data_IF_696674957008
#
_entry.id   IF_696674957008
#
_cell.length_a   1.000
_cell.length_b   1.000
_cell.length_c   1.000
_cell.angle_alpha   90.00
_cell.angle_beta   90.00
_cell.angle_gamma   90.00
#
_symmetry.space_group_name_H-M   'P 1'
#
loop_
_entity.id
_entity.type
_entity.pdbx_description
1 polymer ?
#
# COMPACT_ATOMS: atom_id res chain seq x y z
N UNK A 1 -8.09 -32.78 13.33
CA UNK A 1 -7.03 -32.57 12.91
C UNK A 1 -6.22 -31.64 13.15
N UNK A 2 -5.18 -31.62 13.91
CA UNK A 2 -4.47 -30.51 14.54
C UNK A 2 -4.02 -29.51 12.70
N UNK A 3 -4.85 -29.10 12.13
CA UNK A 3 -4.23 -27.94 10.56
C UNK A 3 -2.98 -27.37 11.56
N UNK A 4 -1.93 -27.23 11.40
CA UNK A 4 -0.63 -26.54 11.61
C UNK A 4 -1.38 -25.50 10.45
N UNK A 5 -1.63 -24.05 11.28
CA UNK A 5 -1.50 -23.05 10.06
C UNK A 5 -0.65 -22.41 10.21
N UNK A 6 -0.34 -22.30 8.99
CA UNK A 6 1.31 -21.24 8.42
C UNK A 6 1.47 -20.58 10.24
N UNK A 7 2.74 -20.39 10.43
CA UNK A 7 3.61 -19.85 11.38
C UNK A 7 4.91 -18.88 11.43
N UNK A 8 5.14 -18.68 11.23
CA UNK A 8 6.85 -18.03 11.43
C UNK A 8 7.35 -18.50 12.66
N UNK A 9 9.13 -18.60 12.54
CA UNK A 9 9.68 -18.92 13.82
C UNK A 9 9.67 -18.14 14.84
N UNK A 10 10.26 -18.41 15.64
CA UNK A 10 9.93 -17.88 17.17
C UNK A 10 10.46 -16.61 17.51
N UNK A 11 11.71 -16.53 16.43
CA UNK A 11 12.70 -15.21 16.27
C UNK A 11 11.70 -14.33 15.69
N UNK A 12 10.70 -14.45 14.93
CA UNK A 12 9.89 -13.58 14.02
C UNK A 12 9.77 -12.20 14.34
N UNK A 13 10.09 -11.05 14.04
CA UNK A 13 9.15 -9.79 14.29
C UNK A 13 8.06 -9.22 13.54
N UNK A 14 6.52 -9.15 13.76
CA UNK A 14 5.89 -8.69 13.06
C UNK A 14 6.74 -7.17 12.73
N UNK A 15 6.31 -6.35 11.54
CA UNK A 15 6.47 -5.37 11.14
C UNK A 15 6.04 -3.87 11.71
N UNK A 16 7.36 -3.18 11.89
CA UNK A 16 7.20 -2.29 12.71
C UNK A 16 5.89 -1.26 12.16
N UNK A 17 4.99 -0.77 13.14
CA UNK A 17 4.49 0.58 13.05
C UNK A 17 4.15 1.09 12.06
N UNK A 18 5.48 1.85 11.85
CA UNK A 18 5.77 3.06 10.62
C UNK A 18 5.34 1.91 9.31
N UNK A 19 6.09 0.86 8.78
CA UNK A 19 5.86 0.48 8.02
C UNK A 19 4.16 -0.04 7.42
N UNK A 20 3.53 -0.79 8.76
CA UNK A 20 2.46 -1.03 8.12
C UNK A 20 1.37 0.03 8.28
N UNK A 21 1.44 1.13 9.21
CA UNK A 21 0.71 2.14 8.87
C UNK A 21 0.79 2.92 7.10
N UNK A 22 2.08 3.03 6.75
CA UNK A 22 2.04 3.74 5.74
C UNK A 22 1.21 3.05 4.64
N UNK A 23 1.35 1.68 4.52
CA UNK A 23 0.48 0.27 3.63
C UNK A 23 -0.62 0.64 4.05
N UNK A 24 -1.24 0.83 4.77
CA UNK A 24 -2.86 1.43 5.07
C UNK A 24 -3.18 2.24 4.71
N UNK A 25 -2.53 3.45 4.71
CA UNK A 25 -2.58 5.07 4.42
C UNK A 25 -2.39 5.00 2.43
N UNK A 26 -1.69 4.12 2.28
CA UNK A 26 -1.62 4.02 0.42
C UNK A 26 -2.76 3.27 0.00
N UNK A 27 -3.23 2.33 1.13
CA UNK A 27 -4.66 1.61 0.58
C UNK A 27 -5.56 2.56 1.04
N UNK A 28 -5.63 3.47 1.97
CA UNK A 28 -6.74 3.86 2.42
C UNK A 28 -6.65 5.21 0.90
N UNK A 29 -5.60 5.75 0.43
CA UNK A 29 -5.55 6.73 -0.86
C UNK A 29 -6.13 6.11 -2.01
N UNK A 30 -6.00 4.68 -2.12
CA UNK A 30 -6.80 4.28 -3.73
C UNK A 30 -8.35 3.95 -3.23
N UNK A 31 -8.42 3.73 -2.13
CA UNK A 31 -10.03 3.35 -1.05
C UNK A 31 -10.63 4.91 -1.36
N UNK A 32 -9.64 5.79 -1.08
CA UNK A 32 -10.43 7.29 -0.66
C UNK A 32 -11.17 8.02 -2.02
N UNK A 33 -11.33 7.95 -3.12
CA UNK A 33 -12.16 8.50 -4.07
C UNK A 33 -13.55 7.52 -3.88
N UNK A 34 -13.16 6.17 -4.46
CA UNK A 34 -14.42 5.15 -3.73
C UNK A 34 -15.24 6.11 -2.69
N UNK A 35 -14.70 5.91 -1.39
CA UNK A 35 -15.53 6.99 -0.25
C UNK A 35 -16.21 8.49 -0.74
N UNK A 36 -15.64 9.07 -1.34
CA UNK A 36 -15.71 10.39 -1.66
C UNK A 36 -16.77 10.19 -2.89
N UNK A 37 -17.16 9.51 -3.82
CA UNK A 37 -18.00 9.37 -4.53
C UNK A 37 -19.75 8.87 -3.77
N UNK A 38 -19.04 7.56 -2.97
CA UNK A 38 -20.25 7.08 -2.44
C UNK A 38 -20.83 8.25 -1.14
N UNK A 39 -20.10 8.97 -0.50
CA UNK A 39 -20.46 10.10 0.30
C UNK A 39 -21.48 11.14 -0.05
N UNK A 40 -20.59 11.68 -1.48
CA UNK A 40 -21.16 12.35 -2.18
C UNK A 40 -22.43 11.74 -2.21
N UNK A 41 -23.03 11.05 -3.28
CA UNK A 41 -24.36 10.24 -3.49
C UNK A 41 -25.30 10.14 -2.03
N UNK A 42 -24.26 9.88 -1.04
CA UNK A 42 -25.59 9.71 -0.05
C UNK A 42 -26.03 11.04 0.24
N UNK A 43 -25.34 12.22 -0.19
CA UNK A 43 -25.31 13.43 0.32
C UNK A 43 -26.94 14.11 -0.73
N UNK A 44 -27.47 13.22 -1.75
CA UNK A 44 -28.05 13.64 -2.72
C UNK A 44 -29.54 13.07 -2.25
N UNK A 45 -29.39 12.11 -0.76
CA UNK A 45 -30.52 11.95 -0.05
C UNK A 45 -30.90 12.91 1.00
N UNK A 46 -32.46 13.40 1.14
CA UNK A 46 -33.36 14.57 1.90
C UNK A 46 -32.53 13.96 2.90
N UNK A 47 -32.34 13.26 4.04
CA UNK A 47 -31.60 12.77 5.54
C UNK A 47 -30.60 12.95 5.49
N UNK A 48 -29.89 13.43 4.69
CA UNK A 48 -28.01 13.42 4.82
C UNK A 48 -28.26 15.05 4.75
N UNK A 49 -26.99 16.16 5.61
CA UNK A 49 -26.98 17.50 5.18
C UNK A 49 -26.41 17.22 3.74
N UNK A 50 -26.29 18.44 3.26
CA UNK A 50 -25.54 19.34 1.73
C UNK A 50 -24.70 19.55 2.53
N UNK A 51 -23.31 19.02 2.08
CA UNK A 51 -22.18 19.77 2.26
C UNK A 51 -21.26 20.28 1.03
N UNK A 52 -20.30 21.33 0.97
CA UNK A 52 -19.45 21.58 0.33
C UNK A 52 -18.33 20.42 0.00
N UNK A 53 -18.31 20.36 -1.47
CA UNK A 53 -17.03 19.56 -1.84
C UNK A 53 -15.90 19.41 -0.94
N UNK A 54 -14.97 20.94 -0.59
CA UNK A 54 -13.85 20.55 -0.44
C UNK A 54 -14.64 20.16 1.59
N UNK A 55 -15.13 19.96 2.05
CA UNK A 55 -16.04 19.80 3.28
C UNK A 55 -15.69 17.82 3.05
N UNK A 56 -16.33 17.31 2.15
CA UNK A 56 -16.21 16.00 2.21
C UNK A 56 -14.98 15.08 1.72
N UNK A 57 -13.88 16.06 0.83
CA UNK A 57 -13.01 15.86 0.79
C UNK A 57 -11.81 15.79 2.07
N UNK A 58 -12.33 16.66 2.99
CA UNK A 58 -11.46 17.10 4.16
C UNK A 58 -12.06 15.66 5.02
N UNK A 59 -13.12 15.33 5.39
CA UNK A 59 -14.02 14.37 6.09
C UNK A 59 -13.32 12.92 5.70
N UNK A 60 -13.19 12.39 4.17
CA UNK A 60 -12.68 11.68 3.73
C UNK A 60 -11.36 11.25 4.42
N UNK A 61 -10.48 12.74 3.95
CA UNK A 61 -8.60 12.52 4.37
C UNK A 61 -8.71 11.94 5.69
N UNK A 62 -9.71 13.00 6.37
CA UNK A 62 -9.35 12.15 8.00
C UNK A 62 -9.77 11.16 8.51
N UNK A 63 -11.06 10.55 7.71
CA UNK A 63 -11.09 8.93 7.54
C UNK A 63 -10.52 7.90 7.55
N UNK A 64 -9.41 8.35 6.37
CA UNK A 64 -8.26 7.72 5.83
C UNK A 64 -7.39 7.12 6.76
N UNK A 65 -7.34 8.38 7.60
CA UNK A 65 -5.83 8.32 8.78
C UNK A 65 -6.48 7.86 9.52
N UNK A 66 -7.42 8.07 10.34
CA UNK A 66 -8.15 7.39 11.35
C UNK A 66 -8.33 5.96 11.09
N UNK A 67 -8.80 5.67 9.90
CA UNK A 67 -8.84 4.06 9.74
C UNK A 67 -8.24 3.05 9.71
N UNK A 68 -6.82 3.75 8.99
CA UNK A 68 -5.66 3.50 9.33
C UNK A 68 -5.24 2.80 10.07
N UNK A 69 -4.77 4.36 11.32
CA UNK A 69 -4.12 3.40 12.62
C UNK A 69 -5.14 2.49 13.04
N UNK A 70 -6.44 2.73 12.97
CA UNK A 70 -7.52 2.30 14.30
C UNK A 70 -7.21 0.82 13.23
N UNK A 71 -7.05 0.07 12.59
CA UNK A 71 -7.01 -0.95 11.69
C UNK A 71 -5.67 -1.59 12.16
N UNK A 72 -4.74 -0.60 12.07
CA UNK A 72 -2.95 -0.90 12.06
C UNK A 72 -3.06 -1.45 14.16
N UNK A 73 -3.45 -0.48 14.70
CA UNK A 73 -4.01 -0.59 16.42
C UNK A 73 -4.31 -2.27 16.68
N UNK A 74 -5.37 -2.26 15.60
CA UNK A 74 -6.20 -3.37 15.59
C UNK A 74 -5.39 -5.33 15.36
N UNK A 75 -4.43 -4.37 14.46
CA UNK A 75 -4.10 -5.61 13.67
C UNK A 75 -3.17 -6.24 14.01
N UNK A 76 -1.95 -5.39 14.92
CA UNK A 76 -0.58 -6.12 15.48
C UNK A 76 -1.21 -6.90 16.80
N UNK A 77 -1.95 -7.02 17.86
CA UNK A 77 -2.62 -8.04 18.43
C UNK A 77 -2.63 -9.47 17.87
N UNK A 78 -3.49 -9.30 16.70
CA UNK A 78 -3.14 -10.63 15.97
C UNK A 78 -2.28 -11.28 14.97
N UNK A 79 -1.32 -10.59 14.38
CA UNK A 79 -0.39 -10.84 14.14
C UNK A 79 1.14 -11.33 15.10
N UNK A 80 1.18 -10.45 16.19
CA UNK A 80 1.89 -11.01 16.71
C UNK A 80 1.48 -12.11 17.45
N UNK A 81 0.11 -12.33 17.99
CA UNK A 81 -0.24 -13.76 18.29
C UNK A 81 0.26 -14.79 17.48
N UNK A 82 -0.09 -14.63 16.31
CA UNK A 82 -0.38 -15.88 14.94
C UNK A 82 0.97 -15.64 14.59
N UNK A 83 2.18 -14.53 14.55
CA UNK A 83 3.06 -14.72 14.05
C UNK A 83 3.18 -14.99 12.78
N UNK A 84 2.09 -14.41 12.46
CA UNK A 84 2.47 -14.47 10.61
C UNK A 84 1.84 -12.35 10.45
N UNK A 85 2.58 -12.39 9.14
CA UNK A 85 2.02 -10.69 8.75
C UNK A 85 0.53 -10.43 8.30
N UNK A 86 -0.13 -12.02 7.34
CA UNK A 86 -1.70 -11.86 7.74
C UNK A 86 -2.07 -12.98 7.87
N UNK A 87 -2.37 -13.16 9.13
CA UNK A 87 -3.19 -14.47 10.24
C UNK A 87 -4.27 -14.88 9.42
N UNK A 88 -4.63 -14.14 9.07
CA UNK A 88 -5.75 -15.08 8.17
C UNK A 88 -7.09 -15.10 9.32
N UNK A 89 -8.43 -15.88 8.99
CA UNK A 89 -9.42 -16.11 9.64
C UNK A 89 -10.65 -15.25 9.63
N UNK A 90 -11.71 -15.42 10.02
CA UNK A 90 -12.87 -14.44 9.53
C UNK A 90 -12.74 -13.27 10.90
N UNK A 91 -12.11 -13.60 12.09
CA UNK A 91 -11.70 -12.56 12.99
C UNK A 91 -11.35 -11.16 12.51
N UNK A 92 -9.65 -12.06 12.18
CA UNK A 92 -8.84 -10.99 11.67
C UNK A 92 -9.52 -10.71 10.13
N UNK A 93 -10.67 -10.76 8.91
CA UNK A 93 -11.11 -10.42 8.39
C UNK A 93 -11.81 -9.53 8.77
N UNK A 94 -12.80 -9.24 9.54
CA UNK A 94 -13.93 -8.53 10.06
C UNK A 94 -13.48 -7.60 11.49
N UNK A 95 -12.79 -8.11 12.27
CA UNK A 95 -12.33 -7.31 13.54
C UNK A 95 -11.64 -5.89 13.49
N UNK A 96 -10.70 -5.57 12.88
CA UNK A 96 -10.18 -4.19 12.42
C UNK A 96 -11.13 -3.56 11.67
N UNK A 97 -11.72 -3.64 10.73
CA UNK A 97 -12.17 -3.12 9.69
C UNK A 97 -13.82 -2.82 10.24
N UNK A 98 -13.94 -3.43 11.05
CA UNK A 98 -15.52 -3.28 12.05
C UNK A 98 -15.42 -2.01 13.18
N UNK A 99 -13.96 -2.52 13.44
CA UNK A 99 -13.28 -1.46 14.96
C UNK A 99 -13.17 -0.01 14.27
N UNK A 100 -12.61 0.18 13.05
CA UNK A 100 -12.32 1.71 12.62
C UNK A 100 -13.33 2.05 11.44
N UNK A 101 -14.44 1.49 11.29
CA UNK A 101 -16.02 1.44 11.57
C UNK A 101 -16.50 2.71 11.89
N UNK A 102 -16.77 2.05 13.45
CA UNK A 102 -16.96 2.40 14.80
C UNK A 102 -16.47 3.88 14.86
N UNK A 103 -14.81 3.80 14.57
CA UNK A 103 -14.06 5.28 14.80
C UNK A 103 -14.30 6.40 13.43
N UNK A 104 -14.70 5.79 12.22
CA UNK A 104 -15.20 6.25 11.15
C UNK A 104 -16.16 6.94 11.20
N UNK A 105 -17.40 6.53 11.93
CA UNK A 105 -18.85 6.83 12.21
C UNK A 105 -18.42 8.01 12.90
N UNK A 106 -18.23 7.68 14.13
CA UNK A 106 -17.84 8.50 15.67
C UNK A 106 -17.24 10.12 14.79
N UNK A 107 -16.00 9.60 14.09
CA UNK A 107 -15.14 10.96 13.64
C UNK A 107 -16.00 11.59 12.80
N UNK A 108 -17.03 11.28 11.67
CA UNK A 108 -18.31 11.41 10.56
C UNK A 108 -18.93 12.67 11.55
N UNK A 109 -19.57 11.69 12.77
CA UNK A 109 -20.20 12.57 14.05
C UNK A 109 -19.85 14.28 14.23
N UNK A 110 -18.79 13.96 14.72
CA UNK A 110 -17.73 14.73 15.54
C UNK A 110 -17.24 15.99 14.48
N UNK A 111 -16.96 15.56 13.31
CA UNK A 111 -16.70 16.77 12.01
C UNK A 111 -18.07 17.66 11.86
N UNK A 112 -18.70 16.87 11.44
CA UNK A 112 -20.17 16.97 11.38
C UNK A 112 -21.07 17.79 11.72
N UNK A 113 -21.13 17.86 13.12
CA UNK A 113 -22.41 17.79 14.02
C UNK A 113 -23.91 17.29 13.71
N UNK A 114 -23.29 15.96 12.88
CA UNK A 114 -24.81 15.61 12.38
C UNK A 114 -24.52 14.25 12.41
N UNK A 115 -25.47 13.05 13.30
CA UNK A 115 -25.64 12.02 13.37
C UNK A 115 -26.07 11.40 11.76
N UNK A 116 -26.48 11.54 10.97
CA UNK A 116 -26.90 11.30 9.62
C UNK A 116 -25.41 11.26 8.81
N UNK A 117 -24.52 11.95 8.80
CA UNK A 117 -23.74 12.49 7.91
C UNK A 117 -22.73 11.39 8.35
N UNK A 118 -22.02 11.02 9.90
CA UNK A 118 -21.54 10.38 10.56
C UNK A 118 -22.05 9.14 9.65
N UNK A 119 -23.22 8.64 9.76
CA UNK A 119 -24.15 7.48 9.01
C UNK A 119 -23.65 7.08 7.90
N UNK A 120 -23.94 8.16 6.89
CA UNK A 120 -23.69 8.29 5.57
C UNK A 120 -21.89 7.97 5.67
N UNK A 121 -21.03 8.70 5.93
CA UNK A 121 -19.56 8.24 5.91
C UNK A 121 -19.37 6.85 6.66
N UNK A 122 -19.52 6.37 8.01
CA UNK A 122 -19.76 4.87 8.25
C UNK A 122 -20.13 4.22 6.92
N UNK A 123 -21.21 4.38 5.93
CA UNK A 123 -21.99 3.34 5.45
C UNK A 123 -20.99 3.28 3.88
N UNK A 124 -20.62 4.80 3.24
CA UNK A 124 -19.62 4.70 2.70
C UNK A 124 -18.36 4.10 2.46
N UNK A 125 -17.43 3.98 3.89
CA UNK A 125 -16.30 3.55 4.74
C UNK A 125 -17.03 1.77 4.71
N UNK A 126 -17.72 1.63 4.85
CA UNK A 126 -18.39 0.05 4.97
C UNK A 126 -18.25 -0.54 3.71
N UNK A 127 -19.01 -0.16 3.09
CA UNK A 127 -19.07 -0.62 1.60
C UNK A 127 -17.88 -0.97 0.91
N UNK A 128 -16.81 0.15 0.83
CA UNK A 128 -15.61 0.00 0.21
C UNK A 128 -14.69 -0.57 0.95
N UNK A 129 -15.02 -0.68 2.27
CA UNK A 129 -14.07 -1.97 2.74
C UNK A 129 -14.64 -2.85 3.08
N UNK A 130 -15.99 -3.44 2.71
CA UNK A 130 -16.64 -5.17 2.43
C UNK A 130 -15.95 -5.34 1.07
N UNK A 131 -15.65 -4.45 0.10
CA UNK A 131 -15.25 -5.19 -1.60
C UNK A 131 -13.66 -4.88 -1.11
N UNK A 132 -13.44 -4.49 -0.30
CA UNK A 132 -11.61 -4.20 0.19
C UNK A 132 -11.58 -5.62 0.15
N UNK A 133 -12.43 -6.50 1.51
CA UNK A 133 -12.42 -7.76 2.39
C UNK A 133 -12.71 -8.59 1.58
N UNK A 134 -13.71 -8.72 0.26
CA UNK A 134 -13.91 -9.48 -0.73
C UNK A 134 -13.28 -9.75 -1.67
N UNK A 135 -11.79 -8.75 -2.35
CA UNK A 135 -11.10 -8.81 -3.44
C UNK A 135 -10.00 -9.37 -2.74
N UNK A 136 -9.10 -8.74 -1.28
CA UNK A 136 -8.10 -9.02 -0.73
C UNK A 136 -8.16 -10.54 0.06
N UNK A 137 -9.62 -10.81 0.09
CA UNK A 137 -9.70 -12.10 1.04
C UNK A 137 -9.16 -12.48 2.04
N UNK A 138 -8.79 -11.52 2.91
CA UNK A 138 -8.01 -11.45 4.36
C UNK A 138 -8.30 -12.53 5.61
N UNK A 139 -9.41 -13.26 4.80
CA UNK A 139 -9.87 -14.70 5.98
C UNK A 139 -8.70 -15.91 5.30
N UNK A 140 -8.04 -15.43 4.44
CA UNK A 140 -7.38 -16.93 3.90
C UNK A 140 -5.77 -16.42 4.53
N UNK A 141 -4.90 -17.22 5.42
CA UNK A 141 -3.86 -17.03 5.88
C UNK A 141 -2.84 -16.71 4.59
N UNK A 142 -2.16 -15.67 5.00
CA UNK A 142 -0.71 -15.13 3.83
C UNK A 142 0.32 -16.24 4.10
N UNK A 143 1.19 -15.97 3.19
CA UNK A 143 2.54 -16.46 3.78
C UNK A 143 3.51 -16.30 4.49
N UNK A 144 4.29 -17.33 4.61
CA UNK A 144 5.54 -17.12 6.32
C UNK A 144 5.93 -16.43 5.42
N UNK A 145 7.33 -15.08 6.43
CA UNK A 145 8.36 -14.77 5.89
C UNK A 145 9.38 -15.69 5.09
N UNK A 146 9.80 -17.31 4.91
CA UNK A 146 10.52 -17.81 4.58
C UNK A 146 10.27 -18.30 3.00
N UNK A 147 8.77 -18.23 2.93
CA UNK A 147 8.09 -17.90 2.04
C UNK A 147 8.08 -16.97 0.76
N UNK A 148 7.52 -15.96 1.44
CA UNK A 148 7.65 -14.20 0.86
C UNK A 148 9.35 -14.29 0.57
N UNK A 149 10.25 -15.02 1.09
CA UNK A 149 11.77 -14.69 0.45
C UNK A 149 11.96 -15.21 -0.18
N UNK A 150 11.29 -16.22 -0.13
CA UNK A 150 12.01 -17.36 -1.69
C UNK A 150 11.37 -16.76 -3.01
N UNK A 151 9.52 -16.56 -3.11
CA UNK A 151 9.23 -16.29 -3.72
C UNK A 151 9.87 -14.68 -4.54
N UNK A 152 10.20 -14.06 -3.12
CA UNK A 152 10.75 -12.63 -3.99
C UNK A 152 12.03 -13.11 -4.72
N UNK A 153 13.06 -14.14 -3.76
CA UNK A 153 13.82 -14.29 -4.69
C UNK A 153 14.12 -14.55 -5.63
N UNK A 154 13.12 -15.73 -5.87
CA UNK A 154 12.61 -16.12 -6.96
C UNK A 154 11.98 -15.51 -8.43
N UNK A 155 11.18 -13.84 -7.77
CA UNK A 155 11.05 -13.00 -8.73
C UNK A 155 12.33 -12.36 -9.29
N UNK A 156 13.11 -11.82 -8.67
CA UNK A 156 14.14 -10.79 -8.40
C UNK A 156 14.84 -11.78 -9.49
N UNK A 157 15.56 -12.63 -9.45
CA UNK A 157 16.07 -13.69 -10.18
C UNK A 157 15.18 -13.77 -11.68
N UNK A 158 14.54 -13.94 -11.74
CA UNK A 158 13.24 -13.88 -13.06
C UNK A 158 13.21 -12.31 -13.97
N UNK A 159 13.47 -11.22 -12.72
CA UNK A 159 13.37 -10.34 -13.43
C UNK A 159 15.00 -9.98 -13.65
N UNK A 160 16.10 -10.23 -13.10
CA UNK A 160 17.27 -10.33 -13.79
C UNK A 160 17.78 -10.61 -15.14
N UNK A 161 17.18 -11.80 -14.98
CA UNK A 161 17.16 -12.79 -16.03
C UNK A 161 16.43 -12.40 -17.71
N UNK A 162 15.42 -11.93 -17.50
CA UNK A 162 14.82 -10.87 -18.08
C UNK A 162 15.18 -9.42 -18.60
N UNK A 163 16.38 -8.77 -17.82
CA UNK A 163 16.61 -7.43 -17.95
C UNK A 163 18.19 -8.28 -18.18
N UNK A 164 18.53 -8.83 -18.38
CA UNK A 164 20.44 -9.23 -18.43
C UNK A 164 20.35 -8.73 -19.72
N UNK A 165 20.09 -9.17 -21.13
CA UNK A 165 20.19 -8.68 -22.39
C UNK A 165 20.39 -7.15 -22.97
N UNK A 166 19.16 -6.21 -21.91
CA UNK A 166 18.85 -4.89 -21.84
C UNK A 166 20.49 -3.87 -21.19
N UNK A 167 20.69 -4.98 -19.98
CA UNK A 167 21.71 -4.11 -19.13
C UNK A 167 23.30 -4.57 -19.83
N UNK A 168 23.06 -5.72 -20.42
CA UNK A 168 24.91 -5.90 -21.60
C UNK A 168 24.59 -5.22 -22.99
N UNK A 169 23.58 -4.81 -23.27
CA UNK A 169 23.35 -4.24 -24.61
C UNK A 169 23.47 -2.42 -24.56
N UNK A 170 23.24 -2.16 -22.52
CA UNK A 170 23.75 -0.30 -22.06
C UNK A 170 25.12 -0.56 -21.62
N UNK A 171 25.77 -1.56 -21.46
CA UNK A 171 26.65 -1.71 -21.08
C UNK A 171 27.52 -1.54 -22.73
N UNK A 172 27.48 -2.72 -23.47
CA UNK A 172 27.89 -2.42 -24.48
C UNK A 172 28.26 -1.11 -25.53
N UNK A 173 26.81 -0.13 -25.30
CA UNK A 173 26.70 1.10 -26.04
C UNK A 173 28.09 1.74 -24.88
N UNK A 174 27.93 1.65 -23.57
CA UNK A 174 28.74 2.75 -22.60
C UNK A 174 30.15 2.59 -22.96
N UNK A 175 30.46 1.27 -23.68
CA UNK A 175 32.01 0.84 -23.49
C UNK A 175 32.24 1.42 -25.19
N UNK A 176 31.73 1.68 -26.32
CA UNK A 176 31.31 2.48 -27.59
C UNK A 176 31.81 3.09 -27.36
N UNK A 177 30.98 3.91 -26.24
CA UNK A 177 30.94 5.78 -25.90
C UNK A 177 32.54 5.96 -25.52
N UNK A 178 32.92 5.53 -24.46
CA UNK A 178 34.46 5.72 -23.98
C UNK A 178 35.38 5.49 -24.24
N UNK A 179 34.61 4.28 -25.53
CA UNK A 179 35.91 4.19 -26.46
C UNK A 179 36.46 5.10 -27.68
N UNK A 180 35.34 5.98 -27.87
CA UNK A 180 35.00 6.70 -28.84
C UNK A 180 35.60 8.10 -28.76
N UNK A 181 35.23 8.38 -26.79
CA UNK A 181 35.39 9.51 -26.80
C UNK A 181 37.34 9.26 -26.21
N UNK A 182 38.26 8.27 -25.82
CA UNK A 182 39.33 8.30 -25.65
C UNK A 182 40.42 8.25 -27.08
N UNK A 183 39.89 7.85 -28.10
CA UNK A 183 40.10 7.81 -29.52
C UNK A 183 39.93 9.29 -30.23
N UNK A 184 39.23 10.18 -29.47
CA UNK A 184 38.94 11.16 -30.17
C UNK A 184 40.15 12.56 -29.44
N UNK A 185 40.19 11.86 -28.16
CA UNK A 185 41.35 12.84 -27.34
C UNK A 185 42.74 12.04 -28.17
N UNK A 186 43.47 11.49 -28.44
CA UNK A 186 44.25 11.12 -28.82
C UNK A 186 44.54 11.63 -30.23
N UNK A 187 43.35 11.65 -31.02
CA UNK A 187 43.54 12.73 -32.39
C UNK A 187 43.45 13.95 -32.34
N UNK A 188 43.00 14.50 -31.36
CA UNK A 188 43.21 15.68 -30.83
C UNK A 188 44.48 16.68 -30.38
N UNK A 189 44.93 15.48 -29.22
CA UNK A 189 46.88 15.34 -29.04
C UNK A 189 47.31 15.64 -30.03
N UNK A 190 47.14 14.55 -31.00
CA UNK A 190 48.21 14.58 -32.09
C UNK A 190 47.74 15.96 -33.28
N UNK A 191 46.80 15.88 -33.57
CA UNK A 191 46.64 17.66 -33.98
C UNK A 191 47.06 18.17 -33.82
N UNK A 192 46.89 18.69 -32.50
CA UNK A 192 48.01 19.39 -32.17
C UNK A 192 49.41 19.57 -31.49
N UNK A 193 49.84 18.57 -31.88
CA UNK A 193 51.56 18.18 -32.25
C UNK A 193 51.80 18.57 -33.33
N UNK A 194 50.70 17.97 -34.14
CA UNK A 194 51.48 18.47 -35.75
C UNK A 194 50.87 19.24 -35.90
N UNK A 195 50.25 20.37 -35.55
CA UNK A 195 50.24 22.05 -36.21
C UNK A 195 50.99 23.18 -35.22
N UNK A 196 52.09 22.56 -34.44
CA UNK A 196 52.92 23.13 -34.06
C UNK A 196 54.25 22.83 -34.91
N UNK A 197 54.35 22.11 -35.32
CA UNK A 197 55.88 22.42 -36.69
C UNK A 197 55.37 23.43 -37.71
#
# INVERSE_FOLDING_TARGET
>A
MTSDRPRNPDAWEPPGFGPALLGHLVLGLVKAPVVLVLLWLATLLPAVPSRGAGHLVALAAVAVGVGALTEVLVEDPFARRRKLSSPGGWDFALVPPLVALIAVVALGWLMSGSLEMGTAMGTAWGLSSAVGIAIGRPWEPGMTQDEFDAEYAELKDMTRETFAPDVEEIRRRAGERTMRRYRDAIERKRRHEEGEE
#
